data_IF_101359545447
#
_entry.id   IF_101359545447
#
_cell.length_a   1.000
_cell.length_b   1.000
_cell.length_c   1.000
_cell.angle_alpha   90.00
_cell.angle_beta   90.00
_cell.angle_gamma   90.00
#
_symmetry.space_group_name_H-M   'P 1'
#
loop_
_entity.id
_entity.type
_entity.pdbx_description
1 polymer ?
#
# COMPACT_ATOMS: atom_id res chain seq x y z
N UNK A 1 53.20 -17.90 18.44
CA UNK A 1 53.06 -18.63 17.69
C UNK A 1 51.97 -18.65 18.11
N UNK A 2 50.80 -18.66 17.29
CA UNK A 2 48.96 -19.03 16.88
C UNK A 2 48.87 -20.96 17.32
N UNK A 3 48.66 -21.15 17.77
CA UNK A 3 49.11 -22.81 17.94
C UNK A 3 48.19 -23.54 16.73
N UNK A 4 48.27 -24.95 16.09
CA UNK A 4 48.07 -25.32 15.17
C UNK A 4 46.49 -25.64 15.43
N UNK A 5 46.43 -25.74 16.47
CA UNK A 5 45.08 -26.21 16.92
C UNK A 5 44.30 -24.98 16.65
N UNK A 6 44.32 -24.01 16.84
CA UNK A 6 43.29 -23.00 16.79
C UNK A 6 42.91 -22.88 15.18
N UNK A 7 44.20 -22.92 14.45
CA UNK A 7 43.52 -23.07 12.85
C UNK A 7 43.05 -23.80 12.65
N UNK A 8 42.67 -25.09 12.87
CA UNK A 8 41.96 -26.28 12.95
C UNK A 8 40.64 -26.39 13.68
N UNK A 9 40.22 -25.66 14.64
CA UNK A 9 39.07 -25.50 15.44
C UNK A 9 38.13 -24.15 14.88
N UNK A 10 38.97 -22.79 14.24
CA UNK A 10 38.39 -22.50 12.82
C UNK A 10 38.23 -22.87 11.22
N UNK A 11 38.86 -23.43 11.33
CA UNK A 11 38.67 -24.37 9.74
C UNK A 11 37.38 -25.11 9.90
N UNK A 12 36.71 -25.62 11.09
CA UNK A 12 36.24 -26.49 11.76
C UNK A 12 34.79 -25.51 11.64
N UNK A 13 34.98 -25.04 12.33
CA UNK A 13 33.88 -23.58 12.45
C UNK A 13 32.97 -22.97 10.90
N UNK A 14 34.39 -22.53 10.48
CA UNK A 14 34.13 -22.15 8.78
C UNK A 14 33.40 -23.58 7.56
N UNK A 15 33.71 -24.44 8.13
CA UNK A 15 33.37 -25.85 7.42
C UNK A 15 31.64 -25.89 7.51
N UNK A 16 31.60 -25.85 9.13
CA UNK A 16 30.12 -25.55 10.01
C UNK A 16 29.22 -24.53 9.53
N UNK A 17 29.98 -23.53 9.58
CA UNK A 17 29.21 -22.08 9.01
C UNK A 17 28.73 -22.31 7.01
N UNK A 18 29.39 -22.82 6.58
CA UNK A 18 29.78 -23.24 5.40
C UNK A 18 28.38 -23.82 4.93
N UNK A 19 28.39 -25.27 5.58
CA UNK A 19 27.18 -25.93 5.47
C UNK A 19 25.95 -25.85 6.02
N UNK A 20 26.11 -24.64 7.10
CA UNK A 20 24.52 -24.20 7.57
C UNK A 20 24.03 -22.89 6.42
N UNK A 21 25.24 -21.88 6.18
CA UNK A 21 24.98 -21.01 5.16
C UNK A 21 24.50 -21.33 4.19
N UNK A 22 25.07 -22.62 3.48
CA UNK A 22 24.38 -23.36 2.11
C UNK A 22 22.50 -23.82 2.09
N UNK A 23 22.15 -23.70 3.67
CA UNK A 23 20.64 -23.51 4.30
C UNK A 23 20.40 -22.04 4.46
N UNK A 24 21.12 -21.15 4.67
CA UNK A 24 20.71 -19.91 5.51
C UNK A 24 21.51 -18.56 4.30
N UNK A 25 21.23 -19.19 2.67
CA UNK A 25 21.28 -17.80 2.27
C UNK A 25 20.18 -17.07 2.37
N UNK A 26 20.58 -15.34 3.37
CA UNK A 26 19.72 -14.67 3.68
C UNK A 26 18.40 -14.23 1.68
N UNK A 27 17.75 -15.52 1.90
CA UNK A 27 16.85 -15.04 0.85
C UNK A 27 16.61 -13.61 0.27
N UNK A 28 16.92 -13.05 -0.66
CA UNK A 28 16.89 -12.54 -1.33
C UNK A 28 15.46 -11.32 -1.86
N UNK A 29 14.46 -11.79 -0.56
CA UNK A 29 12.88 -11.66 -0.64
C UNK A 29 12.57 -11.48 0.13
N UNK A 30 13.37 -10.73 1.27
CA UNK A 30 12.70 -10.07 2.52
C UNK A 30 12.79 -8.61 1.98
N UNK A 31 13.22 -7.93 0.85
CA UNK A 31 13.38 -6.27 0.78
C UNK A 31 11.97 -5.69 0.37
N UNK A 32 11.20 -6.45 -0.33
CA UNK A 32 9.88 -6.25 -1.24
C UNK A 32 8.87 -6.47 0.20
N UNK A 33 8.50 -7.25 0.91
CA UNK A 33 7.71 -7.56 1.90
C UNK A 33 8.15 -6.37 3.05
N UNK A 34 9.12 -6.46 3.85
CA UNK A 34 9.25 -5.50 4.89
C UNK A 34 9.34 -3.97 4.27
N UNK A 35 9.36 -3.33 3.10
CA UNK A 35 9.19 -2.13 2.72
C UNK A 35 7.52 -1.72 2.71
N UNK A 36 6.85 -3.00 2.33
CA UNK A 36 5.20 -2.71 2.64
C UNK A 36 4.81 -2.74 3.95
N UNK A 37 5.34 -3.47 4.88
CA UNK A 37 5.05 -3.56 6.33
C UNK A 37 5.74 -2.24 6.87
N UNK A 38 6.60 -1.95 6.66
CA UNK A 38 6.79 -0.27 7.25
C UNK A 38 5.87 1.33 6.95
N UNK A 39 5.89 0.84 5.43
CA UNK A 39 4.80 1.72 5.18
C UNK A 39 3.40 1.87 5.86
N UNK A 40 2.77 0.22 6.12
CA UNK A 40 1.64 0.65 6.57
C UNK A 40 1.80 0.75 8.56
N UNK A 41 3.15 0.65 8.86
CA UNK A 41 3.21 0.52 10.49
C UNK A 41 3.59 2.28 10.20
N UNK A 42 4.16 2.96 9.16
CA UNK A 42 4.58 4.23 9.34
C UNK A 42 2.75 5.45 9.18
N UNK A 43 1.94 4.23 8.50
CA UNK A 43 0.69 5.25 8.49
C UNK A 43 -0.03 5.02 10.01
N UNK A 44 0.17 4.01 10.63
CA UNK A 44 -0.59 3.77 11.90
C UNK A 44 0.14 4.69 12.66
N UNK A 45 1.38 4.92 13.12
CA UNK A 45 2.23 5.58 13.84
C UNK A 45 1.83 7.23 13.31
N UNK A 46 1.58 7.80 12.11
CA UNK A 46 1.73 9.37 11.85
C UNK A 46 -0.02 9.57 12.24
N UNK A 47 -1.04 8.54 12.39
CA UNK A 47 -2.84 8.80 12.43
C UNK A 47 -2.84 8.83 14.14
N UNK A 48 -1.96 7.45 14.98
CA UNK A 48 -1.65 7.79 16.66
C UNK A 48 -1.02 9.01 16.66
N UNK A 49 0.05 9.44 16.27
CA UNK A 49 0.41 10.51 16.60
C UNK A 49 -0.10 12.34 16.80
N UNK A 50 -0.83 12.28 16.02
CA UNK A 50 -1.68 13.13 15.13
C UNK A 50 -2.57 13.13 16.48
N UNK A 51 -3.36 12.15 16.55
CA UNK A 51 -4.19 11.93 17.70
C UNK A 51 -3.66 12.37 19.54
N UNK A 52 -2.67 11.59 19.41
CA UNK A 52 -2.39 11.92 20.91
C UNK A 52 -1.97 13.14 20.67
N UNK A 53 -1.10 13.86 19.67
CA UNK A 53 -0.48 15.20 19.54
C UNK A 53 -2.22 16.46 20.30
N UNK A 54 -2.99 16.14 19.46
CA UNK A 54 -4.78 17.00 19.70
C UNK A 54 -4.72 16.50 21.28
N UNK A 55 -4.85 15.43 21.48
CA UNK A 55 -5.48 14.96 22.74
C UNK A 55 -4.38 15.68 23.78
N UNK A 56 -3.42 15.55 23.51
CA UNK A 56 -2.20 16.29 24.91
C UNK A 56 -2.70 17.94 24.87
N UNK A 57 -3.07 18.65 23.63
CA UNK A 57 -3.17 19.82 23.57
C UNK A 57 -4.66 20.04 24.32
N UNK A 58 -5.69 19.41 23.65
CA UNK A 58 -6.87 19.23 24.02
C UNK A 58 -6.81 19.42 25.56
N UNK A 59 -6.21 18.32 25.71
CA UNK A 59 -6.35 17.87 27.85
C UNK A 59 -5.21 18.84 28.56
N UNK A 60 -4.18 19.50 28.12
CA UNK A 60 -3.59 20.77 28.50
C UNK A 60 -4.15 22.15 28.41
N UNK A 61 -4.91 22.46 27.32
CA UNK A 61 -5.75 23.53 27.12
C UNK A 61 -6.68 23.32 27.83
N UNK A 62 -7.46 22.47 28.19
CA UNK A 62 -8.94 22.01 29.25
C UNK A 62 -8.86 22.40 30.57
N UNK A 63 -7.07 21.94 30.93
CA UNK A 63 -6.90 21.82 31.93
C UNK A 63 -6.83 23.24 32.64
N UNK A 64 -6.13 24.01 31.54
CA UNK A 64 -5.45 25.24 32.25
C UNK A 64 -7.02 26.16 32.00
N UNK A 65 -7.60 25.92 31.37
CA UNK A 65 -8.89 27.25 30.74
C UNK A 65 -10.09 26.81 31.29
N UNK A 66 -10.25 25.42 32.16
CA UNK A 66 -11.59 25.00 32.53
C UNK A 66 -12.64 24.87 32.01
N UNK A 67 -12.15 24.82 30.24
CA UNK A 67 -13.31 24.39 29.34
C UNK A 67 -13.61 23.28 29.13
N UNK A 68 -12.99 22.00 29.88
CA UNK A 68 -13.11 20.49 29.85
C UNK A 68 -15.03 20.14 29.31
N UNK A 69 -14.98 19.44 28.12
CA UNK A 69 -14.58 18.64 26.85
C UNK A 69 -14.62 20.08 25.81
N UNK A 70 -14.54 20.74 25.77
CA UNK A 70 -14.92 21.60 24.62
C UNK A 70 -13.46 21.94 23.71
N UNK A 71 -12.48 22.23 24.42
CA UNK A 71 -11.12 22.55 23.63
C UNK A 71 -10.69 20.79 23.36
N UNK A 72 -11.50 20.00 24.17
CA UNK A 72 -10.17 18.32 23.87
C UNK A 72 -11.16 18.00 22.28
N UNK A 73 -12.40 18.32 22.25
CA UNK A 73 -13.42 18.15 21.09
C UNK A 73 -12.77 18.71 19.80
N UNK A 74 -12.69 19.57 20.05
CA UNK A 74 -12.03 20.42 18.41
C UNK A 74 -10.67 20.52 18.57
N UNK A 75 -9.45 20.04 19.58
CA UNK A 75 -8.24 19.79 19.26
C UNK A 75 -8.60 18.06 18.90
N UNK A 76 -9.08 17.17 18.95
CA UNK A 76 -9.72 15.96 18.95
C UNK A 76 -9.79 15.68 17.22
N UNK A 77 -10.57 16.50 16.65
CA UNK A 77 -10.87 16.69 15.24
C UNK A 77 -9.53 17.54 14.52
N UNK A 78 -8.81 18.21 15.05
CA UNK A 78 -7.57 18.83 14.61
C UNK A 78 -6.27 17.95 14.43
N UNK A 79 -6.40 16.91 15.52
CA UNK A 79 -5.27 15.68 15.26
C UNK A 79 -5.81 14.61 13.80
N UNK A 80 -7.12 14.41 14.39
CA UNK A 80 -7.35 13.52 13.23
C UNK A 80 -7.30 14.01 12.01
N UNK A 81 -7.78 15.16 11.67
CA UNK A 81 -7.56 15.71 10.31
C UNK A 81 -6.16 15.96 10.30
N UNK A 82 -5.17 16.44 11.31
CA UNK A 82 -3.59 16.71 11.28
C UNK A 82 -2.81 15.16 10.91
N UNK A 83 -3.66 14.41 11.31
CA UNK A 83 -3.00 12.79 10.80
C UNK A 83 -3.50 12.16 9.84
N UNK A 84 -4.49 12.27 9.34
CA UNK A 84 -5.02 12.14 7.86
C UNK A 84 -4.25 12.49 6.79
N UNK A 85 -4.14 13.78 6.98
CA UNK A 85 -3.22 14.66 6.14
C UNK A 85 -1.82 13.82 6.01
N UNK A 86 -1.29 13.97 7.24
CA UNK A 86 0.19 13.26 6.99
C UNK A 86 0.32 11.58 6.19
N UNK A 87 -0.96 10.78 6.57
CA UNK A 87 -1.34 9.74 6.04
C UNK A 87 -1.50 9.43 4.44
N UNK A 88 -2.57 10.77 4.12
CA UNK A 88 -2.56 10.66 2.73
C UNK A 88 -1.45 11.19 1.75
N UNK A 89 -0.64 12.01 2.69
CA UNK A 89 0.65 12.23 1.90
C UNK A 89 1.57 11.58 1.86
N UNK A 90 1.43 10.64 2.94
CA UNK A 90 2.81 9.63 2.90
C UNK A 90 2.12 8.42 1.64
N UNK A 91 0.80 7.99 1.23
CA UNK A 91 -0.01 7.66 0.54
C UNK A 91 0.18 7.97 -1.05
N UNK A 92 0.57 9.32 -1.04
CA UNK A 92 0.83 10.06 -2.40
C UNK A 92 2.44 9.41 -2.85
N UNK A 93 2.75 9.95 -1.73
CA UNK A 93 4.54 9.23 -2.42
C UNK A 93 4.74 8.42 -2.60
N UNK A 94 4.65 6.69 -1.97
CA UNK A 94 4.17 5.89 -1.90
C UNK A 94 4.11 5.59 -3.43
N UNK A 95 3.07 6.09 -3.89
CA UNK A 95 1.78 5.74 -5.37
C UNK A 95 2.60 6.43 -6.36
N UNK A 96 3.33 7.89 -6.23
CA UNK A 96 4.37 8.60 -7.38
C UNK A 96 5.37 7.56 -7.40
N UNK A 97 6.42 6.81 -6.31
CA UNK A 97 7.13 6.13 -6.52
C UNK A 97 6.96 4.55 -7.36
N UNK A 98 6.07 4.24 -7.62
CA UNK A 98 5.16 2.86 -8.16
C UNK A 98 4.96 2.91 -9.45
N UNK A 99 5.54 2.67 -10.32
CA UNK A 99 4.83 2.77 -11.80
C UNK A 99 4.04 2.07 -11.60
N UNK A 100 2.51 2.81 -11.83
CA UNK A 100 1.32 2.60 -12.10
C UNK A 100 0.86 1.15 -12.22
N UNK A 101 0.36 0.47 -10.92
CA UNK A 101 -0.71 -0.08 -10.92
C UNK A 101 -1.91 0.29 -10.15
N UNK A 102 -2.09 0.56 -11.53
CA UNK A 102 -3.59 0.99 -10.93
C UNK A 102 -5.03 0.00 -10.11
N UNK A 103 -5.62 1.05 -9.40
CA UNK A 103 -6.95 -0.29 -9.70
C UNK A 103 -7.10 -1.09 -7.94
N UNK A 104 -7.57 -0.68 -7.04
CA UNK A 104 -8.14 -0.74 -6.19
C UNK A 104 -9.08 0.10 -5.55
N UNK A 105 -10.53 0.19 -6.01
CA UNK A 105 -11.13 1.49 -4.81
C UNK A 105 -12.07 2.37 -5.52
N UNK A 106 -12.93 1.50 -5.83
CA UNK A 106 -14.29 2.34 -7.14
C UNK A 106 -15.22 1.67 -7.76
N UNK A 107 -16.00 0.60 -6.93
CA UNK A 107 -17.05 0.24 -8.01
C UNK A 107 -18.32 0.90 -7.26
N UNK A 108 -18.67 1.98 -8.36
CA UNK A 108 -19.81 2.52 -8.40
C UNK A 108 -20.72 1.72 -9.48
N UNK A 109 -21.41 0.78 -9.26
CA UNK A 109 -22.31 0.46 -9.71
C UNK A 109 -22.98 1.04 -9.49
N UNK A 110 -23.34 2.20 -10.97
CA UNK A 110 -24.71 2.73 -11.12
C UNK A 110 -24.63 3.25 -12.28
N UNK A 111 -25.76 2.97 -13.24
CA UNK A 111 -26.12 3.38 -14.51
C UNK A 111 -25.69 2.47 -15.61
N UNK A 112 -26.65 1.84 -15.79
CA UNK A 112 -27.00 0.81 -16.82
C UNK A 112 -28.16 1.18 -17.40
N UNK A 113 -28.65 1.19 -18.48
CA UNK A 113 -28.48 2.15 -19.61
C UNK A 113 -29.39 2.57 -20.27
N UNK A 114 -29.81 3.69 -20.71
CA UNK A 114 -30.78 4.54 -21.58
C UNK A 114 -29.96 3.92 -23.20
N UNK A 115 -30.70 2.73 -24.09
CA UNK A 115 -30.22 2.37 -25.08
C UNK A 115 -31.02 3.22 -26.06
N UNK A 116 -30.72 4.20 -27.09
CA UNK A 116 -31.54 4.75 -28.09
C UNK A 116 -31.18 4.03 -29.38
N UNK A 117 -31.30 2.96 -29.86
CA UNK A 117 -31.11 2.43 -30.86
C UNK A 117 -32.02 2.76 -32.49
N UNK A 118 -31.87 4.08 -32.76
CA UNK A 118 -32.02 4.09 -34.73
C UNK A 118 -30.58 4.75 -35.03
N UNK A 119 -30.36 3.71 -36.31
CA UNK A 119 -29.74 4.31 -37.35
C UNK A 119 -30.00 3.14 -38.48
N UNK A 120 -30.90 3.73 -39.73
CA UNK A 120 -30.83 3.52 -40.55
C UNK A 120 -30.06 2.18 -41.61
N UNK A 121 -31.46 2.04 -42.05
CA UNK A 121 -31.91 1.25 -43.76
C UNK A 121 -30.44 1.17 -44.31
N UNK A 122 -30.17 0.21 -45.40
CA UNK A 122 -30.22 0.10 -47.03
C UNK A 122 -28.86 -1.07 -46.92
N UNK A 123 -28.55 -2.11 -47.74
CA UNK A 123 -28.59 -2.60 -48.95
C UNK A 123 -29.01 -4.28 -49.54
N UNK A 124 -29.65 -4.40 -50.03
CA UNK A 124 -30.33 -5.41 -50.72
C UNK A 124 -29.01 -6.49 -51.22
N UNK A 125 -28.31 -7.88 -50.95
CA UNK A 125 -27.46 -8.34 -51.56
C UNK A 125 -28.00 -9.43 -52.46
N UNK A 126 -27.46 -9.20 -53.81
CA UNK A 126 -28.12 -10.33 -54.71
C UNK A 126 -28.40 -12.00 -54.59
N UNK A 127 -29.29 -12.20 -55.52
CA UNK A 127 -30.01 -13.37 -55.76
C UNK A 127 -28.62 -14.69 -56.44
N UNK A 128 -28.01 -15.56 -56.02
CA UNK A 128 -27.29 -16.48 -56.53
C UNK A 128 -27.23 -16.99 -57.80
N UNK A 129 -26.46 -16.81 -58.84
CA UNK A 129 -26.39 -17.22 -60.11
C UNK A 129 -26.28 -18.70 -60.39
N UNK A 130 -27.11 -19.43 -60.88
CA UNK A 130 -27.45 -20.67 -60.73
C UNK A 130 -26.41 -21.75 -62.46
N UNK A 131 -25.33 -21.83 -62.46
CA UNK A 131 -24.84 -22.16 -63.89
C UNK A 131 -24.10 -23.35 -63.02
N UNK A 132 -24.05 -24.26 -63.98
CA UNK A 132 -23.26 -25.86 -64.31
C UNK A 132 -24.55 -26.81 -63.86
N UNK A 133 -24.93 -27.74 -64.72
CA UNK A 133 -24.93 -29.35 -65.43
C UNK A 133 -26.27 -29.23 -66.59
N UNK A 134 -25.07 -29.78 -67.14
CA UNK A 134 -25.09 -29.75 -68.28
C UNK A 134 -23.84 -29.75 -69.71
#
# INVERSE_FOLDING_TARGET
>A
MPDESDSERLRRLEARIAAAKGRTEPRPHQEEHYSQANIAWRMVTELVAGLGIGLAIGLGLDTLFGTTPILMVIFLGFGLAAGINVMLRTAREVQARAPQAHEAGGDKTGQGGDAPRDRTEGQPVGAPDRTDER
#
